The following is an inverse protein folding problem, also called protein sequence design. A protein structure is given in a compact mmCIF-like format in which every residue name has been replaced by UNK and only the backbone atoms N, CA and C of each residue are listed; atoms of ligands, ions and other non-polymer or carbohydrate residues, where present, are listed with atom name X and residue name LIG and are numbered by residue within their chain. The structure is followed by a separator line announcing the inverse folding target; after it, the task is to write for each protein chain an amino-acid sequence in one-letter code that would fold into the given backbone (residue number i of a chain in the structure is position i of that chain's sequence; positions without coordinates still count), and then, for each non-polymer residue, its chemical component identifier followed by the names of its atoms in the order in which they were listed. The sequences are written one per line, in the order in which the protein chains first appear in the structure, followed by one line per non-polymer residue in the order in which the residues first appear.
data_IF_206562585149
#
_entry.id   IF_206562585149
#
_cell.length_a   1.000
_cell.length_b   1.000
_cell.length_c   1.000
_cell.angle_alpha   90.00
_cell.angle_beta   90.00
_cell.angle_gamma   90.00
#
_symmetry.space_group_name_H-M   'P 1'
#
loop_
_entity.id
_entity.type
_entity.pdbx_description
1 polymer ?
#
# COMPACT_ATOMS: atom_id res chain seq x y z
N UNK A 1 -12.79 -63.35 -20.33
CA UNK A 1 -11.69 -63.95 -20.47
C UNK A 1 -10.92 -63.48 -19.39
N UNK A 2 -10.84 -63.64 -17.92
CA UNK A 2 -9.56 -63.39 -17.31
C UNK A 2 -9.02 -61.91 -17.22
N UNK A 3 -9.19 -61.10 -16.42
CA UNK A 3 -8.61 -61.58 -15.33
C UNK A 3 -6.90 -61.01 -15.17
N UNK A 4 -6.45 -59.96 -14.14
CA UNK A 4 -5.18 -59.46 -13.45
C UNK A 4 -5.10 -58.36 -13.21
N UNK A 5 -4.97 -57.22 -11.74
CA UNK A 5 -4.38 -58.01 -10.90
C UNK A 5 -2.92 -56.46 -11.51
N UNK A 6 -2.38 -55.52 -10.87
CA UNK A 6 -2.80 -55.24 -9.61
C UNK A 6 -1.02 -55.44 -8.47
N UNK A 7 -0.55 -54.66 -8.50
CA UNK A 7 0.91 -54.46 -7.50
C UNK A 7 1.85 -53.30 -7.39
N UNK A 8 1.65 -52.18 -6.64
CA UNK A 8 2.08 -51.53 -5.90
C UNK A 8 3.50 -52.54 -5.12
N UNK A 9 4.42 -51.70 -4.63
CA UNK A 9 5.07 -51.84 -3.43
C UNK A 9 5.72 -50.59 -3.22
N UNK A 10 5.59 -50.02 -2.10
CA UNK A 10 6.29 -50.62 -0.62
C UNK A 10 7.64 -49.75 -0.34
N UNK A 11 7.28 -48.96 0.72
CA UNK A 11 8.08 -48.14 1.72
C UNK A 11 9.28 -49.07 2.37
N UNK A 12 10.32 -48.57 2.36
CA UNK A 12 11.35 -48.59 3.40
C UNK A 12 11.09 -47.83 4.80
N UNK A 13 10.28 -48.71 5.62
CA UNK A 13 11.20 -48.97 7.68
C UNK A 13 11.52 -47.60 8.30
N UNK A 14 11.09 -47.69 9.18
CA UNK A 14 11.24 -47.00 10.57
C UNK A 14 12.37 -47.51 11.38
N UNK A 15 13.47 -46.78 11.60
CA UNK A 15 14.63 -46.88 11.95
C UNK A 15 14.15 -46.63 13.88
N UNK A 16 13.64 -47.49 14.71
CA UNK A 16 13.50 -47.50 16.14
C UNK A 16 15.28 -47.18 16.66
N UNK A 17 15.71 -46.15 17.49
CA UNK A 17 16.98 -46.22 18.46
C UNK A 17 16.56 -45.38 19.72
N UNK A 18 16.68 -45.97 20.73
CA UNK A 18 16.15 -46.24 22.26
C UNK A 18 17.87 -45.28 22.95
N UNK A 19 18.03 -45.02 23.36
CA UNK A 19 19.06 -44.83 24.42
C UNK A 19 19.30 -43.34 24.79
N UNK A 20 18.61 -42.94 26.18
CA UNK A 20 19.23 -43.22 27.56
C UNK A 20 20.14 -42.51 27.81
N UNK A 21 20.04 -40.99 28.61
CA UNK A 21 21.32 -39.97 28.80
C UNK A 21 20.62 -39.09 29.83
N UNK A 22 20.36 -39.11 31.68
CA UNK A 22 19.90 -38.43 32.69
C UNK A 22 20.99 -37.30 32.55
N UNK A 23 20.46 -36.47 32.89
CA UNK A 23 21.32 -35.25 33.67
C UNK A 23 20.36 -33.46 34.18
N UNK A 24 19.83 -34.11 35.36
CA UNK A 24 19.51 -33.15 35.93
C UNK A 24 20.39 -31.82 37.11
N UNK A 25 20.19 -30.32 37.05
CA UNK A 25 20.85 -29.79 37.18
C UNK A 25 20.09 -28.42 37.92
N UNK A 26 19.72 -28.38 39.17
CA UNK A 26 19.13 -27.01 39.99
C UNK A 26 19.71 -26.31 39.90
N UNK A 27 19.13 -25.05 40.07
CA UNK A 27 19.67 -23.97 41.57
C UNK A 27 20.36 -22.75 40.33
N UNK A 28 19.55 -21.12 40.66
CA UNK A 28 19.36 -20.89 41.75
C UNK A 28 18.38 -19.47 41.67
N UNK A 29 17.76 -19.70 42.87
CA UNK A 29 17.13 -18.24 42.75
C UNK A 29 18.00 -17.13 43.03
N UNK A 30 17.22 -15.63 42.32
CA UNK A 30 18.30 -14.67 43.27
C UNK A 30 16.95 -13.83 43.56
N UNK A 31 17.11 -13.35 45.06
CA UNK A 31 15.81 -12.90 45.45
C UNK A 31 16.53 -11.44 45.32
N UNK A 32 16.47 -10.27 45.29
CA UNK A 32 16.88 -8.44 45.68
C UNK A 32 15.74 -7.68 45.10
N UNK A 33 14.44 -7.42 45.43
CA UNK A 33 14.30 -6.78 46.00
C UNK A 33 14.88 -4.87 46.32
N UNK A 34 13.71 -4.18 46.18
CA UNK A 34 13.86 -2.46 46.24
C UNK A 34 14.14 -1.66 46.10
N UNK A 35 14.00 -0.23 45.56
CA UNK A 35 13.53 0.41 45.97
C UNK A 35 12.17 1.16 44.95
N UNK A 36 10.72 1.18 44.75
CA UNK A 36 10.67 2.87 45.52
C UNK A 36 10.73 4.23 44.20
N UNK A 37 10.05 5.04 43.47
CA UNK A 37 8.48 5.45 43.83
C UNK A 37 8.94 6.31 42.47
N UNK A 38 7.77 7.51 42.53
CA UNK A 38 7.29 7.80 41.32
C UNK A 38 7.49 9.21 40.86
N UNK A 39 7.49 9.52 39.33
CA UNK A 39 7.96 10.40 39.16
C UNK A 39 6.52 11.45 38.87
N UNK A 40 6.22 12.43 39.73
CA UNK A 40 4.59 13.26 39.62
C UNK A 40 4.14 13.81 38.72
N UNK A 41 3.39 13.90 37.88
CA UNK A 41 2.41 14.82 37.41
C UNK A 41 2.78 16.48 37.57
N UNK A 42 2.32 16.95 36.45
CA UNK A 42 2.29 18.34 36.24
C UNK A 42 1.58 18.94 34.99
N UNK A 43 0.19 18.66 35.39
CA UNK A 43 -0.90 18.79 34.85
C UNK A 43 -1.11 20.86 35.07
N UNK A 44 -0.99 21.43 34.56
CA UNK A 44 -1.45 23.18 34.25
C UNK A 44 -2.79 23.39 33.38
N UNK A 45 -3.80 23.30 34.60
CA UNK A 45 -5.07 23.86 34.59
C UNK A 45 -4.63 25.40 34.34
N UNK A 46 -5.10 25.86 33.33
CA UNK A 46 -5.68 27.34 33.26
C UNK A 46 -6.94 27.57 32.64
N UNK A 47 -7.75 27.85 33.77
CA UNK A 47 -9.39 28.46 33.16
C UNK A 47 -9.32 29.20 32.07
N UNK A 48 -9.76 29.49 31.14
CA UNK A 48 -11.77 29.34 31.30
C UNK A 48 -11.76 30.73 30.67
N UNK A 49 -12.91 30.90 29.23
CA UNK A 49 -13.28 31.43 29.06
C UNK A 49 -14.70 31.43 28.18
N UNK A 50 -15.61 30.97 28.70
CA UNK A 50 -17.25 30.93 28.15
C UNK A 50 -17.27 31.46 27.12
N UNK A 51 -18.14 30.59 26.63
CA UNK A 51 -19.13 30.30 25.32
C UNK A 51 -20.32 31.90 25.64
N UNK A 52 -20.86 32.70 25.08
CA UNK A 52 -22.24 33.39 24.59
C UNK A 52 -22.42 33.54 22.79
N UNK A 53 -23.47 33.12 23.27
CA UNK A 53 -24.64 33.05 22.73
C UNK A 53 -25.84 33.49 23.54
N UNK A 54 -27.15 34.21 22.60
CA UNK A 54 -27.26 35.47 22.11
C UNK A 54 -28.25 36.20 23.12
N UNK A 55 -28.97 37.25 22.26
CA UNK A 55 -30.42 37.20 22.23
C UNK A 55 -30.90 37.19 21.21
N UNK A 56 -32.20 36.77 21.13
CA UNK A 56 -33.02 37.16 19.59
C UNK A 56 -34.00 37.96 19.80
N UNK A 57 -34.51 38.38 18.85
CA UNK A 57 -35.90 39.59 18.48
C UNK A 57 -35.89 40.85 19.61
N UNK A 58 -35.74 41.92 18.47
CA UNK A 58 -37.27 42.86 18.36
C UNK A 58 -37.50 43.42 16.91
N UNK A 59 -38.42 43.12 17.09
CA UNK A 59 -39.12 43.70 15.49
C UNK A 59 -40.24 44.72 15.63
N UNK A 60 -39.89 45.88 14.92
CA UNK A 60 -40.14 47.17 15.05
C UNK A 60 -40.32 47.24 13.53
N UNK A 61 -42.07 47.40 13.00
CA UNK A 61 -43.01 47.98 12.49
C UNK A 61 -42.34 49.44 12.22
N UNK A 62 -42.08 49.63 10.94
CA UNK A 62 -42.33 51.26 10.48
C UNK A 62 -42.18 51.56 9.40
N UNK A 63 -43.26 51.99 8.48
CA UNK A 63 -44.23 52.25 7.49
C UNK A 63 -43.64 53.74 6.94
N UNK A 64 -43.30 53.62 5.99
CA UNK A 64 -43.07 54.45 4.63
C UNK A 64 -42.82 56.18 4.75
N UNK A 65 -42.00 56.23 3.65
CA UNK A 65 -42.39 57.13 2.32
C UNK A 65 -40.84 57.50 2.24
N UNK A 66 -40.21 57.75 0.96
CA UNK A 66 -39.18 58.18 0.42
C UNK A 66 -39.12 57.48 -1.12
N UNK A 67 -39.27 58.19 -2.78
CA UNK A 67 -38.75 58.10 -3.41
C UNK A 67 -37.60 57.79 -3.83
N UNK A 68 -36.55 56.95 -4.60
CA UNK A 68 -35.22 57.29 -4.70
C UNK A 68 -34.83 55.84 -5.53
N UNK A 69 -35.36 55.85 -7.23
CA UNK A 69 -34.59 55.23 -7.85
C UNK A 69 -33.91 53.59 -7.67
N UNK A 70 -34.43 52.55 -7.12
CA UNK A 70 -33.86 50.74 -7.42
C UNK A 70 -33.73 51.13 -9.20
N UNK A 71 -32.80 51.03 -9.33
CA UNK A 71 -32.08 50.54 -10.84
C UNK A 71 -31.89 48.59 -10.10
N UNK A 72 -32.81 48.09 -10.46
CA UNK A 72 -32.92 46.69 -10.92
C UNK A 72 -31.62 45.87 -10.67
N UNK A 73 -31.16 45.52 -9.22
CA UNK A 73 -31.07 44.71 -9.22
C UNK A 73 -31.75 43.33 -9.00
N UNK A 74 -31.74 43.11 -10.66
CA UNK A 74 -31.76 41.39 -10.62
C UNK A 74 -30.45 40.99 -9.26
N UNK A 75 -31.40 39.86 -8.62
CA UNK A 75 -30.04 39.20 -7.65
C UNK A 75 -29.99 38.33 -9.02
N UNK A 76 -28.44 39.10 -9.88
CA UNK A 76 -27.23 37.96 -10.41
C UNK A 76 -26.73 37.21 -9.30
N UNK A 77 -27.31 36.08 -9.63
CA UNK A 77 -26.52 34.42 -9.15
C UNK A 77 -25.39 34.80 -9.81
N UNK A 78 -24.57 34.86 -9.23
CA UNK A 78 -22.97 34.91 -9.30
C UNK A 78 -22.71 33.55 -8.96
N UNK A 79 -22.76 32.95 -10.59
CA UNK A 79 -22.43 31.41 -10.86
C UNK A 79 -20.95 32.32 -11.17
N UNK A 80 -20.23 32.13 -9.89
CA UNK A 80 -18.77 31.95 -10.02
C UNK A 80 -18.80 31.42 -9.38
N UNK A 81 -19.05 29.38 -9.34
CA UNK A 81 -18.58 28.00 -8.93
C UNK A 81 -17.68 28.09 -10.08
N UNK A 82 -16.14 28.75 -9.44
CA UNK A 82 -15.31 28.03 -10.51
C UNK A 82 -15.60 26.41 -10.91
N UNK A 83 -16.36 25.78 -12.02
CA UNK A 83 -16.32 24.51 -12.08
C UNK A 83 -15.01 24.08 -12.51
N UNK A 84 -13.81 23.79 -11.51
CA UNK A 84 -12.37 23.33 -11.66
C UNK A 84 -13.03 22.54 -12.38
N UNK A 85 -12.61 22.03 -14.06
CA UNK A 85 -12.83 21.16 -14.66
C UNK A 85 -11.33 20.37 -14.77
N UNK A 86 -10.84 19.44 -13.84
CA UNK A 86 -10.07 19.05 -13.84
C UNK A 86 -9.88 17.53 -14.47
N UNK A 87 -8.64 17.22 -15.77
CA UNK A 87 -9.17 16.70 -16.55
C UNK A 87 -8.30 15.01 -15.77
N UNK A 88 -9.05 13.99 -15.93
CA UNK A 88 -8.56 12.78 -14.86
C UNK A 88 -6.70 13.05 -15.68
N UNK A 89 -6.32 11.85 -14.92
CA UNK A 89 -4.76 11.98 -14.60
C UNK A 89 -4.61 10.69 -14.88
N UNK A 90 -4.09 9.70 -15.58
CA UNK A 90 -3.25 8.79 -15.55
C UNK A 90 -1.28 8.48 -15.58
N UNK A 91 -0.84 8.38 -14.44
CA UNK A 91 0.93 8.87 -14.71
C UNK A 91 1.11 7.50 -14.09
N UNK A 92 1.92 6.99 -15.29
CA UNK A 92 2.98 5.55 -15.68
C UNK A 92 4.11 6.11 -15.66
N UNK A 93 5.02 5.22 -14.97
CA UNK A 93 5.96 5.78 -14.63
C UNK A 93 7.61 4.39 -14.22
N UNK A 94 8.04 3.64 -14.80
CA UNK A 94 8.93 2.98 -14.90
C UNK A 94 10.27 3.61 -14.83
N UNK A 95 10.89 3.10 -13.63
CA UNK A 95 12.12 3.62 -12.96
C UNK A 95 13.12 3.13 -12.44
N UNK A 96 14.41 3.01 -12.57
CA UNK A 96 15.70 2.00 -11.81
C UNK A 96 15.09 2.72 -10.41
N UNK A 97 15.27 4.40 -9.90
CA UNK A 97 15.24 4.89 -8.63
C UNK A 97 14.14 4.11 -7.76
N UNK A 98 14.47 4.59 -6.30
CA UNK A 98 13.77 4.53 -5.07
C UNK A 98 12.27 4.95 -5.61
N UNK A 99 11.20 4.51 -5.03
CA UNK A 99 9.72 5.06 -5.12
C UNK A 99 9.47 5.90 -4.17
N UNK A 100 8.90 6.87 -3.91
CA UNK A 100 8.74 7.78 -3.05
C UNK A 100 7.20 7.89 -2.71
N UNK A 101 6.68 6.82 -1.80
CA UNK A 101 4.70 7.19 -1.21
C UNK A 101 4.10 8.18 -1.50
N UNK A 102 5.35 9.44 -0.89
CA UNK A 102 4.57 11.18 -0.64
C UNK A 102 4.82 11.37 -2.54
N UNK A 103 5.55 11.14 -3.17
CA UNK A 103 5.58 12.02 -4.76
C UNK A 103 4.68 11.25 -5.21
N UNK A 104 4.36 9.62 -5.07
CA UNK A 104 3.19 9.45 -6.13
C UNK A 104 1.77 9.39 -5.17
N UNK A 105 1.50 9.91 -4.08
CA UNK A 105 0.62 9.82 -3.23
C UNK A 105 0.09 11.84 -3.69
N UNK A 106 0.83 12.81 -3.57
CA UNK A 106 0.69 13.68 -4.36
C UNK A 106 0.48 14.20 -5.87
N UNK A 107 0.48 13.44 -6.33
CA UNK A 107 0.17 13.14 -7.96
C UNK A 107 -1.42 12.63 -8.32
N UNK A 108 -1.90 11.78 -7.00
CA UNK A 108 -3.50 11.67 -7.16
C UNK A 108 -4.15 12.55 -6.28
N UNK A 109 -3.88 13.32 -5.84
CA UNK A 109 -4.53 14.41 -5.04
C UNK A 109 -5.20 15.63 -5.85
N UNK A 110 -6.65 15.40 -5.60
CA UNK A 110 -7.34 16.60 -6.43
C UNK A 110 -8.56 17.61 -5.30
N UNK A 111 -8.70 18.53 -5.26
CA UNK A 111 -9.54 19.73 -4.63
C UNK A 111 -11.14 18.43 -4.62
N UNK A 112 -11.38 17.12 -5.42
CA UNK A 112 -12.89 16.91 -5.99
C UNK A 112 -12.82 15.46 -5.51
N UNK A 113 -11.55 14.78 -4.92
CA UNK A 113 -11.28 14.08 -4.07
C UNK A 113 -11.68 13.68 -2.55
N UNK A 114 -12.32 12.88 -1.82
CA UNK A 114 -12.37 12.78 -0.34
C UNK A 114 -11.40 11.37 0.12
N UNK A 115 -11.09 11.09 -0.84
CA UNK A 115 -10.68 9.44 -0.92
C UNK A 115 -9.09 9.25 -1.57
N UNK A 116 -7.90 9.17 -1.15
CA UNK A 116 -6.43 8.21 -2.28
C UNK A 116 -6.42 7.31 -1.49
N UNK A 117 -6.54 6.01 -1.98
CA UNK A 117 -6.38 4.92 -1.63
C UNK A 117 -4.82 4.14 -2.34
N UNK A 118 -3.74 3.83 -1.34
CA UNK A 118 -2.15 3.31 -2.07
C UNK A 118 -2.26 1.93 -1.34
N UNK A 119 -1.61 1.31 -2.45
CA UNK A 119 -0.64 -0.22 -2.47
C UNK A 119 0.58 0.16 -2.41
N UNK A 120 1.27 -0.25 -1.96
CA UNK A 120 2.60 -0.41 -2.07
C UNK A 120 3.46 -2.20 -1.45
N UNK A 121 3.93 -2.38 -2.68
CA UNK A 121 4.73 -3.83 -3.01
C UNK A 121 5.99 -3.62 -2.36
N UNK A 122 5.82 -4.27 -1.27
CA UNK A 122 7.58 -4.05 -1.00
C UNK A 122 8.30 -5.54 -0.89
N UNK A 123 9.49 -5.62 -0.99
CA UNK A 123 10.37 -6.49 -1.34
C UNK A 123 10.44 -7.29 0.51
N UNK A 124 10.19 -8.47 0.65
CA UNK A 124 10.66 -9.50 1.57
C UNK A 124 11.81 -9.73 1.68
N UNK A 125 12.64 -10.39 2.64
CA UNK A 125 13.84 -10.96 3.10
C UNK A 125 14.12 -12.50 2.88
N UNK A 126 12.86 -13.15 2.63
CA UNK A 126 12.18 -14.68 2.89
C UNK A 126 11.51 -14.80 1.31
N UNK A 127 12.18 -16.06 0.38
CA UNK A 127 11.82 -17.20 -0.13
C UNK A 127 11.38 -18.37 -0.39
N UNK A 128 11.03 -19.48 -0.21
CA UNK A 128 10.72 -20.56 0.40
C UNK A 128 11.79 -21.10 1.02
N UNK A 129 11.82 -20.34 2.06
CA UNK A 129 13.14 -20.98 3.28
C UNK A 129 14.14 -20.34 3.07
N UNK A 130 14.69 -19.85 1.47
CA UNK A 130 15.97 -18.87 1.33
C UNK A 130 15.72 -17.58 1.77
N UNK A 131 17.38 -16.74 2.36
CA UNK A 131 17.12 -15.98 2.99
C UNK A 131 17.60 -14.86 1.34
N UNK A 132 16.59 -13.90 0.90
CA UNK A 132 16.81 -13.23 -0.02
C UNK A 132 17.72 -11.41 0.56
N UNK A 133 18.73 -10.99 -0.50
CA UNK A 133 19.09 -9.99 -0.07
C UNK A 133 18.12 -8.64 -1.39
N UNK A 134 17.83 -9.26 -1.90
CA UNK A 134 17.41 -8.01 -3.41
C UNK A 134 15.89 -9.03 -4.19
N UNK A 135 15.61 -8.18 -4.89
CA UNK A 135 14.78 -8.83 -6.33
C UNK A 135 15.58 -7.45 -7.44
N UNK A 136 15.65 -8.46 -8.93
CA UNK A 136 15.80 -7.78 -9.70
C UNK A 136 14.60 -7.85 -10.69
N UNK A 137 13.83 -6.45 -11.19
CA UNK A 137 12.78 -6.92 -12.07
C UNK A 137 13.23 -6.18 -12.77
N UNK A 138 12.85 -6.86 -14.71
CA UNK A 138 12.94 -6.68 -16.03
C UNK A 138 11.60 -6.26 -16.31
N UNK A 139 11.40 -5.64 -17.63
CA UNK A 139 10.11 -5.30 -18.45
C UNK A 139 10.35 -4.83 -19.35
N UNK A 140 9.30 -5.52 -20.12
CA UNK A 140 8.99 -4.63 -21.71
C UNK A 140 8.16 -3.69 -21.99
N UNK A 141 9.30 -2.75 -21.56
CA UNK A 141 8.37 -1.15 -21.35
C UNK A 141 7.03 -0.95 -22.11
N UNK A 142 7.37 -1.27 -23.50
CA UNK A 142 6.37 -0.56 -24.37
C UNK A 142 4.84 -1.91 -24.43
N UNK A 143 4.90 -2.69 -23.84
CA UNK A 143 3.82 -3.36 -23.99
C UNK A 143 3.54 -3.30 -22.68
N UNK A 144 4.09 -3.27 -21.62
CA UNK A 144 3.98 -3.14 -20.00
C UNK A 144 3.69 -1.91 -19.63
N UNK A 145 3.97 -0.44 -20.16
CA UNK A 145 2.83 0.87 -20.59
C UNK A 145 1.60 0.17 -21.21
N UNK A 146 1.10 0.04 -22.30
CA UNK A 146 0.30 -0.68 -23.01
C UNK A 146 -1.04 -1.00 -22.27
N UNK A 147 -0.15 -2.25 -21.41
CA UNK A 147 -1.16 -2.85 -20.79
C UNK A 147 -2.09 -2.27 -19.52
N UNK A 148 -0.73 -1.60 -18.42
CA UNK A 148 -1.48 -0.41 -17.77
C UNK A 148 -2.50 0.10 -18.17
N UNK A 149 -2.11 0.62 -19.25
CA UNK A 149 -3.33 2.01 -19.67
C UNK A 149 -4.47 1.15 -19.87
N UNK A 150 -4.31 0.23 -20.59
CA UNK A 150 -6.01 -1.08 -20.60
C UNK A 150 -6.51 -1.22 -18.98
N UNK A 151 -5.67 -1.28 -18.26
CA UNK A 151 -6.13 -1.53 -16.28
C UNK A 151 -6.57 -0.15 -16.43
N UNK A 152 -6.17 1.28 -16.68
CA UNK A 152 -6.65 2.13 -16.12
C UNK A 152 -7.88 2.24 -16.62
N UNK A 153 -8.04 2.63 -18.07
CA UNK A 153 -9.08 2.26 -18.93
C UNK A 153 -10.18 1.77 -18.20
N UNK A 154 -10.12 0.01 -18.08
CA UNK A 154 -11.12 -1.06 -17.19
C UNK A 154 -11.85 -0.12 -15.79
N UNK A 155 -10.57 0.20 -15.14
CA UNK A 155 -10.69 0.90 -14.04
C UNK A 155 -11.78 2.01 -13.71
N UNK A 156 -11.41 2.74 -14.91
CA UNK A 156 -13.00 4.01 -15.13
C UNK A 156 -13.77 3.73 -15.82
N UNK A 157 -13.93 2.56 -16.22
CA UNK A 157 -15.26 1.69 -16.67
C UNK A 157 -16.69 1.20 -15.43
N UNK A 158 -15.35 0.80 -14.58
CA UNK A 158 -16.09 0.00 -13.54
C UNK A 158 -16.37 1.03 -12.25
N UNK A 159 -15.41 1.68 -11.86
CA UNK A 159 -15.67 2.56 -10.74
C UNK A 159 -15.37 4.15 -11.32
N UNK A 160 -16.08 5.31 -10.51
CA UNK A 160 -16.02 6.50 -10.03
C UNK A 160 -14.23 6.91 -9.46
N UNK A 161 -13.41 6.99 -10.52
CA UNK A 161 -12.17 7.53 -10.62
C UNK A 161 -11.69 9.17 -10.99
N UNK A 162 -10.45 9.38 -10.34
CA UNK A 162 -10.38 10.84 -10.68
C UNK A 162 -8.92 10.50 -11.61
N UNK A 163 -7.96 9.95 -10.66
CA UNK A 163 -6.71 10.35 -11.07
C UNK A 163 -5.87 8.55 -10.83
N UNK A 164 -4.77 8.07 -11.51
CA UNK A 164 -4.66 6.99 -11.06
C UNK A 164 -3.21 6.86 -11.26
N UNK A 165 -2.09 6.36 -10.44
CA UNK A 165 -0.88 6.45 -10.69
C UNK A 165 -0.25 5.57 -10.42
N UNK A 166 0.82 4.68 -11.84
CA UNK A 166 1.02 3.74 -11.20
C UNK A 166 2.45 3.81 -11.37
N UNK A 167 3.13 3.39 -10.26
CA UNK A 167 4.89 3.37 -10.39
C UNK A 167 5.74 2.13 -10.20
N UNK A 168 6.23 1.58 -10.80
CA UNK A 168 7.28 0.41 -10.81
C UNK A 168 8.65 0.40 -11.33
N UNK A 169 9.57 -0.10 -9.71
CA UNK A 169 10.80 -0.07 -9.88
C UNK A 169 11.11 -0.95 -10.85
N UNK A 170 12.03 -1.04 -11.48
CA UNK A 170 13.50 -1.86 -12.20
C UNK A 170 14.64 -2.11 -12.06
N UNK A 171 15.34 -2.62 -11.97
CA UNK A 171 16.59 -3.74 -11.95
C UNK A 171 16.63 -4.10 -9.90
N UNK A 172 17.49 -3.40 -9.22
CA UNK A 172 17.55 -4.27 -8.65
C UNK A 172 16.91 -3.38 -7.15
N UNK A 173 16.13 -4.07 -6.33
CA UNK A 173 15.11 -3.37 -5.17
C UNK A 173 15.78 -4.64 -4.38
N UNK A 174 16.33 -3.94 -3.14
CA UNK A 174 16.39 -4.26 -1.62
C UNK A 174 15.62 -4.49 -0.92
N UNK A 175 15.70 -5.77 -0.13
CA UNK A 175 14.52 -5.91 1.16
C UNK A 175 13.98 -4.21 1.98
N UNK A 176 12.67 -4.60 1.96
CA UNK A 176 11.86 -3.64 2.59
C UNK A 176 11.99 -2.16 1.99
N UNK A 177 12.30 -2.38 0.45
CA UNK A 177 11.84 -1.24 -0.35
C UNK A 177 10.92 -1.36 -1.12
N UNK A 178 9.97 -0.61 -1.54
CA UNK A 178 9.14 -0.75 -2.68
C UNK A 178 9.14 -0.87 -4.03
N UNK A 179 9.12 -1.69 -4.81
CA UNK A 179 8.86 -2.45 -6.00
C UNK A 179 7.69 -1.83 -6.91
N UNK A 180 6.75 -1.50 -6.67
CA UNK A 180 4.94 -0.95 -6.78
C UNK A 180 4.46 -0.11 -6.08
N UNK A 181 3.81 1.00 -6.47
CA UNK A 181 3.42 1.47 -5.79
C UNK A 181 2.41 2.27 -6.44
N UNK A 182 0.58 1.56 -6.36
CA UNK A 182 -0.11 2.11 -7.14
C UNK A 182 -0.80 3.35 -6.31
N UNK A 183 -1.54 4.20 -6.77
CA UNK A 183 -2.75 5.06 -6.08
C UNK A 183 -3.60 5.29 -6.77
N UNK A 184 -4.21 5.74 -6.16
CA UNK A 184 -6.14 5.71 -7.07
C UNK A 184 -6.84 7.23 -6.30
N UNK A 185 -7.50 8.48 -6.61
CA UNK A 185 -7.65 8.89 -5.99
C UNK A 185 -9.73 9.14 -6.22
N UNK A 186 -10.56 8.80 -5.82
CA UNK A 186 -12.03 8.56 -5.65
C UNK A 186 -12.98 10.09 -4.73
N UNK A 187 -14.52 10.60 -5.38
CA UNK A 187 -14.84 11.28 -4.41
C UNK A 187 -15.17 10.64 -2.87
N UNK A 188 -15.43 8.97 -3.15
CA UNK A 188 -15.55 8.54 -1.84
C UNK A 188 -14.56 7.09 -2.06
N UNK A 189 -14.83 6.97 -0.68
CA UNK A 189 -13.25 5.79 -0.17
C UNK A 189 -13.52 4.08 -1.36
N UNK A 190 -15.24 3.97 -1.09
CA UNK A 190 -15.11 2.70 -1.79
C UNK A 190 -14.90 2.38 -3.07
N UNK A 191 -14.71 3.60 -4.02
CA UNK A 191 -14.26 3.80 -5.40
C UNK A 191 -12.77 2.81 -5.36
N UNK A 192 -11.94 4.47 -4.67
CA UNK A 192 -10.43 3.99 -4.68
C UNK A 192 -9.75 3.00 -3.95
N UNK A 193 -10.67 2.08 -2.88
CA UNK A 193 -10.25 0.75 -2.13
C UNK A 193 -10.56 -0.45 -3.25
N UNK A 194 -11.64 -0.31 -3.92
CA UNK A 194 -11.78 -1.18 -4.91
C UNK A 194 -10.76 -1.24 -6.41
N UNK A 195 -10.74 -0.16 -6.37
CA UNK A 195 -9.91 0.51 -7.80
C UNK A 195 -8.68 -0.21 -7.75
N UNK A 196 -7.68 0.40 -6.32
CA UNK A 196 -6.71 -0.60 -6.18
C UNK A 196 -5.91 -1.55 -6.03
N UNK A 197 -7.06 -2.18 -5.50
CA UNK A 197 -7.28 -3.95 -5.70
C UNK A 197 -7.33 -4.49 -6.89
N UNK A 198 -8.06 -4.60 -7.70
CA UNK A 198 -8.14 -4.67 -9.19
C UNK A 198 -7.08 -4.24 -9.80
N UNK A 199 -6.10 -3.06 -9.52
CA UNK A 199 -5.20 -2.31 -10.28
C UNK A 199 -4.16 -3.28 -9.95
N UNK A 200 -3.21 -3.84 -9.15
CA UNK A 200 -2.77 -4.40 -8.45
C UNK A 200 -2.81 -5.81 -8.77
N UNK A 201 -3.87 -6.76 -8.52
CA UNK A 201 -4.30 -8.33 -9.30
C UNK A 201 -4.54 -8.30 -10.50
N UNK A 202 -4.79 -7.46 -11.53
CA UNK A 202 -4.47 -7.07 -12.62
C UNK A 202 -3.10 -7.00 -13.00
N UNK A 203 -2.44 -6.08 -12.91
CA UNK A 203 -0.97 -5.89 -13.19
C UNK A 203 -0.23 -7.78 -12.85
N UNK A 204 -0.22 -8.12 -12.21
CA UNK A 204 0.21 -9.09 -11.55
C UNK A 204 -0.27 -10.24 -12.87
N UNK A 205 -0.81 -10.31 -12.70
CA UNK A 205 -2.01 -11.47 -14.33
C UNK A 205 -1.40 -11.10 -15.74
N UNK A 206 -1.49 -9.49 -15.50
CA UNK A 206 -1.51 -8.96 -17.45
C UNK A 206 0.24 -8.86 -17.65
N UNK A 207 0.14 -7.78 -16.89
CA UNK A 207 1.74 -6.71 -17.08
C UNK A 207 2.76 -7.42 -17.29
N UNK A 208 3.52 -7.81 -18.49
CA UNK A 208 5.13 -8.88 -18.36
C UNK A 208 6.29 -7.73 -17.80
N UNK A 209 6.31 -8.30 -16.54
CA UNK A 209 7.25 -7.96 -15.63
C UNK A 209 7.83 -9.23 -14.86
N UNK A 210 9.48 -9.32 -14.92
CA UNK A 210 9.47 -9.98 -14.33
C UNK A 210 10.78 -10.18 -13.61
N UNK A 211 10.80 -10.97 -12.25
CA UNK A 211 11.26 -11.16 -10.94
C UNK A 211 12.20 -12.24 -11.06
N UNK A 212 13.19 -11.86 -10.42
CA UNK A 212 14.49 -12.25 -10.47
C UNK A 212 14.95 -12.59 -8.91
N UNK A 213 14.89 -13.75 -8.00
CA UNK A 213 15.47 -13.49 -6.44
C UNK A 213 17.03 -13.44 -6.16
N UNK A 214 17.91 -12.82 -5.61
CA UNK A 214 19.19 -12.35 -5.24
C UNK A 214 19.27 -13.11 -3.87
N UNK A 215 20.03 -13.71 -3.86
CA UNK A 215 20.29 -14.53 -2.59
C UNK A 215 21.46 -14.34 -2.15
N UNK A 216 21.56 -14.36 -0.25
CA UNK A 216 22.53 -14.20 0.25
C UNK A 216 23.10 -15.61 -0.13
N UNK A 217 24.47 -15.69 -1.29
CA UNK A 217 25.15 -16.80 -1.22
C UNK A 217 26.73 -16.12 -1.78
N UNK A 218 27.66 -16.06 0.02
CA UNK A 218 29.16 -16.14 -0.61
C UNK A 218 29.43 -17.58 -0.12
N UNK A 219 29.22 -18.31 -1.73
CA UNK A 219 30.41 -19.66 -1.65
C UNK A 219 29.74 -20.14 -3.22
N UNK A 220 30.55 -19.21 -4.17
CA UNK A 220 30.69 -20.18 -4.87
C UNK A 220 31.67 -21.22 -5.33
N UNK A 221 31.46 -22.41 -4.77
CA UNK A 221 32.27 -23.70 -4.58
C UNK A 221 31.91 -24.24 -6.14
N UNK A 222 33.21 -24.65 -6.85
CA UNK A 222 33.17 -24.98 -8.02
C UNK A 222 33.11 -26.39 -7.91
N UNK A 223 32.16 -27.15 -7.76
CA UNK A 223 32.32 -28.68 -7.58
C UNK A 223 32.76 -29.28 -8.95
N UNK A 224 34.38 -29.92 -8.44
CA UNK A 224 35.28 -30.13 -9.45
C UNK A 224 34.50 -31.37 -10.16
N UNK A 225 34.39 -32.10 -11.32
CA UNK A 225 33.90 -33.23 -11.58
C UNK A 225 35.12 -34.58 -11.15
N UNK A 226 33.70 -35.35 -10.69
CA UNK A 226 34.60 -36.42 -9.62
C UNK A 226 34.80 -37.38 -11.18
N UNK A 227 34.25 -37.43 -12.58
CA UNK A 227 34.54 -38.06 -13.37
C UNK A 227 36.03 -37.54 -14.51
N UNK A 228 37.33 -37.63 -13.84
CA UNK A 228 38.34 -37.15 -14.47
C UNK A 228 39.34 -38.50 -14.08
N UNK A 229 39.46 -39.43 -14.42
CA UNK A 229 40.34 -40.11 -14.46
C UNK A 229 41.18 -40.16 -16.04
N UNK A 230 42.24 -39.01 -16.12
CA UNK A 230 43.18 -39.34 -16.66
C UNK A 230 44.89 -39.13 -16.16
#
# INVERSE_FOLDING_TARGET
TSRGAGAQPEAPAAATLRGAGRGAGRGGAGRGELCAGPARARAEEAEGLRLRTPPTLLRLRGRDTGAGAAAGWCCGVRKDLNEIEEKPKDIIKFTAEKLSVDEVSQLVISPLCGAVSLFVGTTRNNFEGKKVISLEYEAYLPMAENEIRKICSDIRQKWPVKHIAVFHRLGLVPVSEASVIIAVSSVHRASSLQAVSYAIDTLKAKVPIWKKEMYEESSSSWKRNKECFW
#
